data_IF_440705930834
#
_entry.id   IF_440705930834
#
_cell.length_a   1.000
_cell.length_b   1.000
_cell.length_c   1.000
_cell.angle_alpha   90.00
_cell.angle_beta   90.00
_cell.angle_gamma   90.00
#
_symmetry.space_group_name_H-M   'P 1'
#
loop_
_entity.id
_entity.type
_entity.pdbx_description
1 polymer ?
#
# COMPACT_ATOMS: atom_id res chain seq x y z
N UNK A 1 9.64 27.42 -6.47
CA UNK A 1 9.67 28.64 -7.78
C UNK A 1 8.81 27.43 -8.78
N UNK A 2 7.44 27.63 -8.88
CA UNK A 2 6.71 26.96 -10.00
C UNK A 2 5.23 27.28 -9.44
N UNK A 3 4.71 28.32 -9.73
CA UNK A 3 4.06 29.20 -9.25
C UNK A 3 3.08 30.05 -10.54
N UNK A 4 4.17 30.72 -11.48
CA UNK A 4 4.19 31.59 -12.42
C UNK A 4 3.38 31.01 -13.35
N UNK A 5 3.33 29.82 -14.25
CA UNK A 5 2.94 29.68 -15.78
C UNK A 5 1.64 28.93 -15.38
N UNK A 6 0.47 28.94 -14.03
CA UNK A 6 -0.66 28.37 -14.03
C UNK A 6 -1.36 29.67 -14.62
N UNK A 7 -1.23 31.20 -14.04
CA UNK A 7 -1.83 32.27 -14.62
C UNK A 7 -2.14 32.63 -16.05
N UNK A 8 -1.28 32.49 -17.05
CA UNK A 8 -1.43 33.02 -18.26
C UNK A 8 -1.84 31.93 -19.18
N UNK A 9 -2.69 30.93 -18.42
CA UNK A 9 -3.65 30.27 -19.73
C UNK A 9 -4.94 30.41 -19.65
N UNK A 10 -5.32 31.01 -18.14
CA UNK A 10 -6.86 31.47 -17.54
C UNK A 10 -6.88 33.04 -18.09
N UNK A 11 -6.07 33.37 -18.57
CA UNK A 11 -6.22 34.98 -19.36
C UNK A 11 -6.74 34.78 -20.36
N UNK A 12 -5.95 33.54 -21.22
CA UNK A 12 -6.60 33.72 -22.49
C UNK A 12 -7.36 33.54 -22.85
N UNK A 13 -8.49 32.47 -22.24
CA UNK A 13 -9.58 32.40 -22.05
C UNK A 13 -10.89 33.17 -21.64
N UNK A 14 -10.54 34.34 -20.70
CA UNK A 14 -11.80 35.32 -20.59
C UNK A 14 -11.57 36.27 -21.34
N UNK A 15 -10.15 36.00 -22.64
CA UNK A 15 -10.21 37.07 -23.81
C UNK A 15 -11.42 37.23 -24.77
N UNK A 16 -11.68 35.50 -24.62
CA UNK A 16 -12.20 35.21 -26.05
C UNK A 16 -13.82 35.38 -25.50
N UNK A 17 -14.46 35.53 -23.96
CA UNK A 17 -15.64 35.67 -24.35
C UNK A 17 -15.96 37.39 -23.55
N UNK A 18 -14.98 37.99 -23.62
CA UNK A 18 -15.27 39.49 -23.06
C UNK A 18 -15.40 40.11 -24.05
N UNK A 19 -15.21 39.88 -25.96
CA UNK A 19 -15.64 40.95 -26.54
C UNK A 19 -16.69 40.31 -27.35
N UNK A 20 -17.63 39.84 -26.97
CA UNK A 20 -19.24 39.65 -27.47
C UNK A 20 -20.30 40.96 -27.16
N UNK A 21 -19.90 42.06 -26.26
CA UNK A 21 -21.03 42.93 -25.91
C UNK A 21 -20.19 44.78 -25.99
N UNK A 22 -19.82 44.67 -27.40
CA UNK A 22 -20.16 46.18 -27.68
C UNK A 22 -20.15 46.36 -28.82
N UNK A 23 -21.66 46.85 -30.00
CA UNK A 23 -21.72 47.70 -30.58
C UNK A 23 -20.52 47.82 -31.84
N UNK A 24 -20.85 47.29 -32.83
CA UNK A 24 -20.76 47.63 -34.01
C UNK A 24 -21.63 47.04 -35.30
N UNK A 25 -22.87 47.66 -35.45
CA UNK A 25 -23.57 47.82 -36.82
C UNK A 25 -23.15 47.04 -37.94
N UNK A 26 -23.26 46.00 -38.13
CA UNK A 26 -22.80 45.37 -39.54
C UNK A 26 -23.49 45.12 -40.40
N UNK A 27 -23.93 45.22 -41.69
CA UNK A 27 -25.13 45.34 -42.31
C UNK A 27 -25.26 43.38 -42.53
N UNK A 28 -26.53 43.22 -42.35
CA UNK A 28 -26.36 41.28 -42.51
C UNK A 28 -26.13 41.11 -43.63
N UNK A 29 -26.19 41.64 -44.78
CA UNK A 29 -25.53 40.92 -45.88
C UNK A 29 -23.80 40.45 -45.42
N UNK A 30 -22.96 40.52 -45.17
CA UNK A 30 -21.77 39.84 -44.84
C UNK A 30 -21.95 39.31 -43.66
N UNK A 31 -22.72 39.26 -42.61
CA UNK A 31 -22.88 38.10 -41.71
C UNK A 31 -23.38 36.01 -42.76
N UNK A 32 -23.85 36.32 -43.90
CA UNK A 32 -24.01 35.27 -44.25
C UNK A 32 -22.54 34.16 -45.09
N UNK A 33 -21.57 34.81 -45.35
CA UNK A 33 -20.21 33.92 -45.46
C UNK A 33 -19.60 33.73 -44.39
N UNK A 34 -20.04 34.37 -42.97
CA UNK A 34 -19.16 33.95 -41.73
C UNK A 34 -19.19 32.48 -41.32
N UNK A 35 -20.77 32.13 -41.83
CA UNK A 35 -21.25 30.68 -41.40
C UNK A 35 -21.11 29.89 -42.16
N UNK A 36 -19.97 29.16 -42.73
CA UNK A 36 -19.38 28.07 -43.40
C UNK A 36 -18.15 27.46 -42.80
N UNK A 37 -17.95 27.77 -41.31
CA UNK A 37 -17.13 26.54 -40.93
C UNK A 37 -18.08 25.57 -40.98
N UNK A 38 -18.18 24.60 -41.77
CA UNK A 38 -18.53 23.01 -41.38
C UNK A 38 -18.89 22.58 -39.91
N UNK A 39 -20.04 22.03 -39.29
CA UNK A 39 -19.88 21.47 -38.70
C UNK A 39 -18.91 20.00 -37.89
N UNK A 40 -18.56 19.68 -39.62
CA UNK A 40 -17.33 18.30 -39.81
C UNK A 40 -15.75 19.49 -39.31
N UNK A 41 -15.76 20.30 -39.60
CA UNK A 41 -14.19 20.92 -39.29
C UNK A 41 -14.14 21.09 -37.84
N UNK A 42 -15.38 21.90 -37.33
CA UNK A 42 -15.56 22.01 -35.82
C UNK A 42 -14.72 20.79 -34.78
N UNK A 43 -15.98 20.09 -35.71
CA UNK A 43 -16.03 18.39 -34.55
C UNK A 43 -14.50 17.77 -34.54
N UNK A 44 -13.47 18.16 -36.02
CA UNK A 44 -12.01 17.87 -36.23
C UNK A 44 -10.94 18.93 -35.19
N UNK A 45 -11.77 19.78 -35.01
CA UNK A 45 -10.97 20.89 -34.38
C UNK A 45 -10.65 20.39 -32.75
N UNK A 46 -12.22 20.29 -31.70
CA UNK A 46 -12.20 20.25 -31.08
C UNK A 46 -11.76 18.60 -30.75
N UNK A 47 -11.95 17.93 -31.81
CA UNK A 47 -10.99 16.33 -31.58
C UNK A 47 -9.84 16.46 -31.26
N UNK A 48 -8.89 17.28 -31.82
CA UNK A 48 -7.24 17.69 -32.22
C UNK A 48 -7.39 17.76 -30.74
N UNK A 49 -7.87 19.12 -30.15
CA UNK A 49 -7.50 19.69 -29.17
C UNK A 49 -7.82 18.76 -28.27
N UNK A 50 -8.45 17.62 -28.07
CA UNK A 50 -9.13 17.15 -26.93
C UNK A 50 -7.67 16.08 -26.89
N UNK A 51 -7.54 15.69 -27.89
CA UNK A 51 -6.06 14.61 -28.43
C UNK A 51 -5.03 15.34 -27.81
N UNK A 52 -4.65 16.67 -28.18
CA UNK A 52 -3.73 17.10 -27.74
C UNK A 52 -3.72 17.47 -26.05
N UNK A 53 -4.59 17.84 -25.43
CA UNK A 53 -4.77 17.59 -23.94
C UNK A 53 -4.40 16.59 -23.30
N UNK A 54 -4.66 15.48 -24.05
CA UNK A 54 -4.65 13.98 -23.31
C UNK A 54 -3.46 13.71 -23.71
N UNK A 55 -2.72 13.86 -24.40
CA UNK A 55 -1.32 13.17 -24.58
C UNK A 55 -0.42 14.34 -23.49
N UNK A 56 -0.47 15.49 -23.52
CA UNK A 56 0.15 16.45 -22.51
C UNK A 56 -0.26 15.93 -21.03
N UNK A 57 -1.42 15.89 -20.43
CA UNK A 57 -1.90 15.08 -19.31
C UNK A 57 -1.04 13.44 -19.38
N UNK A 58 -0.89 12.92 -20.16
CA UNK A 58 -0.32 11.40 -20.34
C UNK A 58 1.16 11.69 -19.76
N UNK A 59 1.74 12.38 -20.40
CA UNK A 59 3.38 12.93 -20.50
C UNK A 59 3.83 13.47 -19.08
N UNK A 60 2.80 14.37 -18.29
CA UNK A 60 2.88 15.21 -17.21
C UNK A 60 2.75 13.68 -15.94
N UNK A 61 1.75 12.68 -16.77
CA UNK A 61 1.84 12.05 -15.44
C UNK A 61 3.25 10.81 -15.40
N UNK A 62 3.34 10.40 -16.93
CA UNK A 62 4.48 9.74 -17.00
C UNK A 62 6.16 10.32 -16.51
N UNK A 63 6.36 11.65 -16.48
CA UNK A 63 7.29 12.26 -16.04
C UNK A 63 7.38 12.34 -14.47
N UNK A 64 5.69 12.71 -13.77
CA UNK A 64 6.13 12.13 -12.26
C UNK A 64 5.89 10.77 -11.86
N UNK A 65 5.83 10.03 -12.83
CA UNK A 65 6.24 8.78 -12.36
C UNK A 65 7.75 8.33 -12.75
N UNK A 66 8.08 9.07 -13.57
CA UNK A 66 9.66 8.77 -13.59
C UNK A 66 10.49 9.84 -12.92
N UNK A 67 10.16 10.54 -11.93
CA UNK A 67 10.70 11.30 -11.14
C UNK A 67 10.99 10.40 -9.73
N UNK A 68 9.49 9.97 -9.42
CA UNK A 68 9.59 9.50 -8.55
C UNK A 68 9.83 7.74 -7.96
N UNK A 69 9.89 6.74 -9.32
CA UNK A 69 10.82 5.90 -9.74
C UNK A 69 12.52 6.19 -9.55
N UNK A 70 12.72 7.67 -9.91
CA UNK A 70 14.54 8.12 -10.05
C UNK A 70 15.09 8.28 -8.68
N UNK A 71 14.26 8.28 -7.50
CA UNK A 71 14.37 7.96 -6.11
C UNK A 71 14.13 7.07 -5.55
N UNK A 72 13.71 6.07 -6.26
CA UNK A 72 13.88 4.46 -5.61
C UNK A 72 14.68 3.63 -6.30
N UNK A 73 15.82 4.10 -7.57
CA UNK A 73 16.24 3.43 -7.41
C UNK A 73 18.01 3.50 -6.31
N UNK A 74 17.65 4.44 -5.27
CA UNK A 74 18.58 4.42 -4.38
C UNK A 74 18.07 4.12 -3.16
N UNK A 75 16.86 3.59 -3.19
CA UNK A 75 16.16 3.20 -1.99
C UNK A 75 15.79 1.49 -2.46
N UNK A 76 16.17 0.72 -3.33
CA UNK A 76 15.98 -0.60 -4.07
C UNK A 76 17.36 -1.16 -3.41
N UNK A 77 18.43 -0.53 -3.02
CA UNK A 77 19.45 -1.10 -2.81
C UNK A 77 19.87 -2.00 -1.48
N UNK A 78 18.49 -1.70 -0.54
CA UNK A 78 18.54 -2.79 0.56
C UNK A 78 17.50 -3.38 1.14
N UNK A 79 16.66 -4.74 1.10
CA UNK A 79 16.09 -5.13 1.67
C UNK A 79 16.61 -5.39 3.46
N UNK A 80 18.23 -5.31 3.02
CA UNK A 80 19.22 -5.48 4.19
C UNK A 80 19.06 -3.72 4.84
N UNK A 81 19.10 -2.86 4.15
CA UNK A 81 18.68 -1.28 4.36
C UNK A 81 17.75 -1.21 5.81
N UNK A 82 16.61 -1.97 5.88
CA UNK A 82 15.82 -1.95 7.38
C UNK A 82 16.80 -2.32 8.31
N UNK A 83 17.15 -3.43 8.67
CA UNK A 83 17.62 -3.92 9.30
C UNK A 83 18.95 -3.39 9.53
N UNK A 84 20.08 -2.78 8.72
CA UNK A 84 21.24 -1.94 9.31
C UNK A 84 20.61 -0.85 9.75
N UNK A 85 19.52 -0.16 9.90
CA UNK A 85 19.06 0.81 10.20
C UNK A 85 18.58 1.06 11.73
N UNK A 86 18.59 -0.57 12.17
CA UNK A 86 17.62 -0.35 13.89
C UNK A 86 19.44 -1.53 14.25
N UNK A 87 19.55 -2.37 13.38
CA UNK A 87 20.61 -3.88 13.89
C UNK A 87 22.09 -3.46 12.75
N UNK A 88 22.05 -2.73 12.30
CA UNK A 88 23.29 -2.55 11.72
C UNK A 88 24.67 -2.38 12.03
N UNK A 89 24.97 -2.08 13.53
CA UNK A 89 25.99 -2.02 14.65
C UNK A 89 26.25 -3.10 15.49
N UNK A 90 24.93 -4.08 15.19
CA UNK A 90 25.43 -5.65 15.67
C UNK A 90 25.26 -6.85 14.35
N UNK A 91 25.73 -6.85 13.49
CA UNK A 91 25.98 -8.37 12.60
C UNK A 91 26.44 -9.47 13.28
N UNK A 92 26.49 -9.20 14.71
CA UNK A 92 26.25 -10.93 15.19
C UNK A 92 24.70 -11.59 15.37
N UNK A 93 23.84 -10.41 15.60
CA UNK A 93 22.73 -10.82 16.13
C UNK A 93 22.15 -10.70 15.00
N UNK A 94 22.16 -9.96 13.77
CA UNK A 94 21.27 -10.73 12.38
C UNK A 94 21.54 -11.98 12.04
N UNK A 95 22.84 -12.02 12.03
CA UNK A 95 22.81 -13.52 12.08
C UNK A 95 22.73 -14.55 12.92
N UNK A 96 22.39 -14.66 13.94
CA UNK A 96 21.85 -15.40 14.96
C UNK A 96 20.43 -15.70 14.55
N UNK A 97 19.73 -14.33 14.47
CA UNK A 97 18.44 -14.22 13.86
C UNK A 97 18.14 -15.26 13.08
N UNK A 98 18.71 -14.52 11.75
CA UNK A 98 18.78 -15.63 10.32
C UNK A 98 18.76 -17.46 10.19
N UNK A 99 20.26 -17.52 11.34
CA UNK A 99 20.08 -18.84 11.60
C UNK A 99 19.33 -19.57 12.44
N UNK A 100 18.40 -18.92 13.58
CA UNK A 100 17.53 -19.34 14.02
C UNK A 100 16.48 -19.45 13.31
N UNK A 101 15.87 -18.62 12.67
CA UNK A 101 14.92 -18.45 11.56
C UNK A 101 14.76 -19.66 10.52
N UNK A 102 15.90 -19.60 10.11
CA UNK A 102 16.39 -20.68 9.42
C UNK A 102 16.30 -22.19 9.59
N UNK A 103 16.53 -22.31 11.21
CA UNK A 103 16.58 -23.61 11.60
C UNK A 103 15.48 -24.35 12.08
N UNK A 104 14.04 -23.18 11.45
CA UNK A 104 12.76 -23.96 12.20
C UNK A 104 12.23 -23.74 13.57
N UNK A 105 13.04 -23.43 14.68
CA UNK A 105 12.76 -23.87 15.76
C UNK A 105 11.84 -22.60 16.24
N UNK A 106 11.52 -21.53 15.67
CA UNK A 106 10.09 -21.20 15.91
C UNK A 106 9.26 -21.94 15.68
N UNK A 107 8.71 -23.07 14.85
CA UNK A 107 7.73 -23.90 14.41
C UNK A 107 6.71 -23.98 14.91
N UNK A 108 7.14 -25.17 16.08
CA UNK A 108 6.20 -25.73 17.36
C UNK A 108 5.51 -26.93 16.55
N UNK A 109 5.76 -27.38 15.18
CA UNK A 109 5.33 -27.93 14.47
C UNK A 109 4.34 -27.80 13.45
N UNK A 110 4.31 -26.06 13.03
CA UNK A 110 3.58 -25.77 11.88
C UNK A 110 5.12 -25.68 10.60
N UNK A 111 4.41 -26.30 9.93
CA UNK A 111 5.70 -26.35 8.37
C UNK A 111 4.67 -25.96 6.96
N UNK A 112 3.57 -25.31 7.42
CA UNK A 112 2.77 -25.29 6.00
C UNK A 112 2.81 -23.87 5.56
N UNK A 113 4.05 -22.72 6.35
CA UNK A 113 4.03 -21.60 5.88
C UNK A 113 5.16 -21.21 6.36
N UNK A 114 6.42 -20.32 5.78
CA UNK A 114 7.55 -19.10 6.56
C UNK A 114 6.94 -18.08 6.29
N UNK A 115 7.81 -17.33 6.91
CA UNK A 115 7.95 -16.10 6.88
C UNK A 115 8.48 -15.50 5.76
N UNK A 116 7.69 -14.00 4.98
CA UNK A 116 7.56 -13.48 3.97
C UNK A 116 9.08 -13.00 3.78
N UNK A 117 9.42 -12.40 2.92
CA UNK A 117 11.17 -12.37 2.90
C UNK A 117 11.66 -10.72 3.44
N UNK A 118 10.37 -9.83 3.49
CA UNK A 118 10.21 -8.78 4.05
C UNK A 118 10.34 -8.56 5.82
N UNK A 119 9.42 -10.05 6.42
CA UNK A 119 9.62 -9.93 7.45
C UNK A 119 10.98 -9.46 8.23
N UNK A 120 10.87 -8.93 9.45
CA UNK A 120 12.40 -8.81 10.12
C UNK A 120 12.61 -9.45 11.27
N UNK A 121 13.70 -10.29 10.93
CA UNK A 121 13.90 -11.52 11.49
C UNK A 121 14.58 -11.57 13.05
N UNK A 122 14.91 -10.49 12.71
CA UNK A 122 15.65 -9.66 14.06
C UNK A 122 14.86 -9.24 15.23
N UNK A 123 13.62 -8.77 14.98
CA UNK A 123 12.59 -8.55 15.50
C UNK A 123 11.59 -9.57 15.83
N UNK A 124 11.71 -10.67 15.00
CA UNK A 124 10.82 -11.72 14.78
C UNK A 124 11.60 -12.26 16.15
N UNK A 125 12.80 -12.91 16.18
CA UNK A 125 13.94 -13.58 16.81
C UNK A 125 13.49 -13.05 18.35
N UNK A 126 14.26 -11.73 18.53
CA UNK A 126 13.88 -10.88 19.61
C UNK A 126 12.63 -11.24 20.31
N UNK A 127 11.49 -10.66 19.78
CA UNK A 127 9.86 -10.80 20.16
C UNK A 127 9.83 -12.52 20.86
N UNK A 128 9.78 -13.32 20.32
CA UNK A 128 9.74 -14.59 20.53
C UNK A 128 10.72 -15.31 21.71
N UNK A 129 11.62 -14.75 21.63
CA UNK A 129 12.54 -14.80 23.00
C UNK A 129 11.85 -14.07 24.07
N UNK A 130 11.54 -12.96 24.18
CA UNK A 130 10.71 -12.00 24.99
C UNK A 130 9.69 -13.07 25.49
N UNK A 131 8.35 -13.55 25.03
CA UNK A 131 7.06 -14.16 24.98
C UNK A 131 7.04 -15.51 24.26
N UNK A 132 7.93 -16.12 24.24
CA UNK A 132 7.64 -17.67 24.00
C UNK A 132 6.37 -18.23 24.29
N UNK A 133 5.65 -18.22 25.27
CA UNK A 133 4.74 -18.83 25.43
C UNK A 133 3.43 -18.64 24.08
N UNK A 134 2.93 -17.18 23.92
CA UNK A 134 2.15 -16.89 23.02
C UNK A 134 2.75 -17.37 21.38
N UNK A 135 4.02 -17.04 21.28
CA UNK A 135 4.67 -17.63 19.93
C UNK A 135 4.29 -19.02 19.85
N UNK A 136 4.43 -19.46 20.93
CA UNK A 136 4.41 -21.46 21.05
C UNK A 136 2.78 -21.90 21.02
N UNK A 137 2.29 -21.19 21.51
CA UNK A 137 0.91 -21.12 21.56
C UNK A 137 0.27 -20.74 20.17
N UNK A 138 0.54 -19.93 19.37
CA UNK A 138 0.36 -19.57 18.00
C UNK A 138 0.19 -20.39 17.09
N UNK A 139 1.66 -20.88 17.22
CA UNK A 139 2.54 -21.97 16.29
C UNK A 139 1.49 -23.46 16.62
N UNK A 140 1.99 -23.71 17.47
CA UNK A 140 1.04 -24.89 17.90
C UNK A 140 -0.51 -24.88 17.15
N UNK A 141 -1.48 -24.01 17.82
CA UNK A 141 -2.95 -23.91 17.16
C UNK A 141 -2.86 -24.29 15.92
N UNK A 142 -1.72 -23.26 14.93
CA UNK A 142 -1.83 -23.08 13.70
C UNK A 142 -1.25 -24.75 13.35
N UNK A 143 -0.15 -25.58 13.40
CA UNK A 143 -0.10 -26.97 13.30
C UNK A 143 -1.11 -27.66 13.03
N UNK A 144 -1.85 -27.66 14.67
CA UNK A 144 -3.05 -28.54 14.51
C UNK A 144 -4.35 -28.44 14.14
N UNK A 145 -4.45 -27.14 13.97
CA UNK A 145 -6.11 -26.69 13.04
C UNK A 145 -5.94 -26.77 11.61
N UNK A 146 -7.16 -26.91 11.89
CA UNK A 146 -7.74 -27.46 10.27
C UNK A 146 -8.37 -25.85 10.07
N UNK A 147 -7.23 -25.11 9.41
CA UNK A 147 -7.44 -23.25 9.31
C UNK A 147 -8.58 -23.28 8.37
N UNK A 148 -8.76 -23.99 7.59
CA UNK A 148 -9.95 -23.87 6.24
C UNK A 148 -11.30 -23.66 7.20
N UNK A 149 -11.58 -25.01 8.11
CA UNK A 149 -12.57 -25.23 8.56
C UNK A 149 -13.22 -24.30 9.76
N UNK A 150 -12.18 -23.41 10.41
CA UNK A 150 -12.24 -22.24 11.42
C UNK A 150 -13.76 -21.25 11.32
N UNK A 151 -14.60 -21.32 11.59
CA UNK A 151 -15.64 -20.50 11.90
C UNK A 151 -15.08 -18.75 11.61
N UNK A 152 -15.84 -18.26 10.79
CA UNK A 152 -14.96 -16.21 10.80
C UNK A 152 -15.61 -16.37 11.60
N UNK A 153 -15.09 -15.04 11.96
CA UNK A 153 -14.92 -13.95 13.60
C UNK A 153 -14.02 -14.28 14.13
N UNK A 154 -13.97 -13.71 15.51
CA UNK A 154 -13.36 -13.83 16.28
C UNK A 154 -13.13 -15.05 17.20
N UNK A 155 -12.12 -15.76 17.88
CA UNK A 155 -12.06 -16.95 18.30
C UNK A 155 -11.38 -16.88 19.39
N UNK A 156 -10.72 -17.29 20.83
CA UNK A 156 -10.02 -17.43 21.55
C UNK A 156 -8.75 -18.61 21.03
N UNK A 157 -7.61 -18.59 20.92
CA UNK A 157 -6.67 -19.94 21.19
C UNK A 157 -6.85 -20.62 22.17
N UNK A 158 -7.17 -21.81 22.27
CA UNK A 158 -7.33 -22.53 23.60
C UNK A 158 -6.13 -22.42 24.12
N UNK A 159 -6.10 -22.57 25.77
CA UNK A 159 -4.41 -22.56 26.51
C UNK A 159 -4.06 -21.48 26.29
N UNK A 160 -4.30 -19.99 25.31
CA UNK A 160 -3.49 -18.35 25.75
C UNK A 160 -4.35 -17.49 26.20
N UNK A 161 -3.36 -16.56 26.02
CA UNK A 161 -4.17 -15.49 26.17
C UNK A 161 -4.64 -14.70 24.76
N UNK A 162 -4.22 -15.42 23.48
CA UNK A 162 -4.29 -14.91 22.50
C UNK A 162 -6.00 -15.16 20.88
N UNK A 163 -6.02 -13.92 20.35
CA UNK A 163 -7.30 -13.90 19.94
C UNK A 163 -7.04 -14.31 18.71
N UNK A 164 -7.52 -15.15 17.89
CA UNK A 164 -7.64 -15.42 16.12
C UNK A 164 -9.02 -14.61 15.69
N UNK A 165 -8.37 -13.71 14.66
CA UNK A 165 -9.71 -13.15 13.69
C UNK A 165 -9.62 -13.73 12.30
N UNK A 166 -10.86 -14.49 12.49
CA UNK A 166 -10.60 -15.87 10.99
C UNK A 166 -11.93 -14.68 10.10
N UNK A 167 -11.38 -14.32 8.34
CA UNK A 167 -12.34 -12.88 8.20
C UNK A 167 -11.95 -13.93 6.20
N UNK A 168 -13.00 -14.23 6.11
CA UNK A 168 -13.66 -14.26 4.43
C UNK A 168 -13.64 -12.95 4.01
N UNK A 169 -12.83 -12.48 3.20
CA UNK A 169 -12.78 -11.03 2.64
C UNK A 169 -12.43 -11.14 1.19
N UNK A 170 -11.99 -9.37 0.90
CA UNK A 170 -11.44 -9.43 -0.85
C UNK A 170 -10.52 -8.48 -0.32
N UNK A 171 -9.53 -8.76 -1.30
CA UNK A 171 -8.93 -7.27 -1.85
C UNK A 171 -9.54 -6.24 -2.36
N UNK A 172 -9.40 -5.20 -2.27
CA UNK A 172 -9.98 -4.01 -2.77
C UNK A 172 -8.77 -2.89 -3.42
N UNK A 173 -9.56 -1.93 -4.29
CA UNK A 173 -8.64 -0.86 -4.63
C UNK A 173 -7.85 -0.15 -3.63
N UNK A 174 -6.45 0.07 -3.72
CA UNK A 174 -5.80 0.75 -2.82
C UNK A 174 -6.59 2.16 -2.14
N UNK A 175 -7.16 2.73 -2.95
CA UNK A 175 -7.97 4.08 -2.35
C UNK A 175 -9.11 3.74 -1.29
N UNK A 176 -9.83 2.67 -1.21
CA UNK A 176 -10.70 2.11 -1.02
C UNK A 176 -9.80 1.01 0.88
N UNK A 177 -8.60 1.18 0.87
CA UNK A 177 -7.74 0.44 1.75
C UNK A 177 -6.80 1.67 2.99
N UNK A 178 -7.56 1.13 4.39
CA UNK A 178 -6.43 2.13 5.06
C UNK A 178 -5.14 1.89 5.27
N UNK A 179 -4.46 2.72 5.85
CA UNK A 179 -3.12 2.59 6.14
C UNK A 179 -2.78 1.93 7.56
N UNK A 180 -2.27 1.11 8.29
CA UNK A 180 -1.80 1.11 9.83
C UNK A 180 -0.70 0.45 10.23
N UNK A 181 -0.36 1.12 11.61
CA UNK A 181 0.54 -0.04 12.77
C UNK A 181 -0.24 0.19 13.93
N UNK A 182 0.65 -0.75 15.03
CA UNK A 182 0.48 -0.83 16.68
C UNK A 182 1.21 -0.44 16.76
N UNK A 183 1.02 0.29 18.27
CA UNK A 183 2.14 0.29 19.38
C UNK A 183 2.09 -0.74 20.51
N UNK A 184 1.49 -1.78 21.30
CA UNK A 184 1.67 -2.87 21.82
C UNK A 184 1.59 -3.66 21.60
N UNK A 185 1.17 -4.16 20.08
CA UNK A 185 0.36 -5.40 19.75
C UNK A 185 1.59 -5.48 18.35
N UNK A 186 1.88 -7.22 17.90
CA UNK A 186 2.22 -7.24 17.10
C UNK A 186 1.22 -8.31 15.95
N UNK A 187 1.31 -7.76 14.83
CA UNK A 187 0.25 -8.55 13.39
C UNK A 187 0.57 -9.69 12.80
N UNK A 188 0.20 -11.02 13.32
CA UNK A 188 0.68 -12.01 12.83
C UNK A 188 -0.61 -12.33 11.61
N UNK A 189 -0.46 -11.93 10.46
CA UNK A 189 -1.24 -11.88 9.38
C UNK A 189 -0.81 -13.41 8.26
N UNK A 190 -1.90 -14.25 8.39
CA UNK A 190 -1.80 -15.60 7.44
C UNK A 190 -3.26 -15.89 6.57
N UNK A 191 -2.84 -15.04 5.16
CA UNK A 191 -3.75 -15.63 4.28
C UNK A 191 -3.51 -17.04 3.68
N UNK A 192 -4.91 -18.15 4.14
CA UNK A 192 -4.86 -19.73 3.97
C UNK A 192 -5.86 -19.73 2.97
N UNK A 193 -6.21 -18.90 2.11
CA UNK A 193 -6.51 -18.90 0.23
C UNK A 193 -6.66 -17.90 -0.21
N UNK A 194 -6.10 -17.53 -1.52
CA UNK A 194 -6.49 -16.73 -2.60
C UNK A 194 -4.98 -16.16 -1.72
N UNK A 195 -4.78 -15.09 -2.57
CA UNK A 195 -3.27 -14.35 -2.37
C UNK A 195 -3.94 -12.66 -1.88
N UNK A 196 -3.47 -12.88 -1.05
CA UNK A 196 -3.30 -11.29 -0.23
C UNK A 196 -1.99 -10.18 -0.35
N UNK A 197 -2.55 -9.07 -0.93
CA UNK A 197 -1.43 -8.06 -1.15
C UNK A 197 -1.35 -7.23 -0.09
N UNK A 198 0.07 -7.11 0.31
CA UNK A 198 0.28 -6.07 1.42
C UNK A 198 0.98 -4.62 1.07
N UNK A 199 0.99 -3.63 1.41
CA UNK A 199 1.73 -2.43 1.04
C UNK A 199 3.04 -2.13 1.76
N UNK A 200 3.61 -1.78 2.33
CA UNK A 200 4.82 -1.39 2.80
C UNK A 200 5.34 -0.21 2.96
N UNK A 201 4.74 0.63 3.63
CA UNK A 201 5.12 2.00 4.07
C UNK A 201 6.43 2.54 4.19
N UNK A 202 6.89 3.77 3.60
CA UNK A 202 7.93 3.97 3.80
C UNK A 202 7.89 5.70 4.66
N UNK A 203 8.53 5.18 5.83
CA UNK A 203 8.65 6.15 7.04
C UNK A 203 8.74 7.02 6.67
N UNK A 204 9.61 7.89 6.15
CA UNK A 204 10.54 8.76 5.73
C UNK A 204 9.39 9.47 4.73
N UNK A 205 8.36 9.25 4.21
CA UNK A 205 7.70 10.13 2.97
C UNK A 205 5.47 9.55 3.79
N UNK A 206 5.66 9.48 5.06
CA UNK A 206 4.97 9.13 5.39
C UNK A 206 4.22 9.97 6.89
N UNK A 207 2.93 10.63 6.85
CA UNK A 207 3.00 11.09 8.47
C UNK A 207 1.09 10.72 8.85
N UNK A 208 1.58 10.62 10.44
CA UNK A 208 0.17 10.03 10.82
C UNK A 208 -1.23 10.90 10.68
N UNK A 209 -2.08 10.87 10.36
CA UNK A 209 -2.70 11.19 9.80
C UNK A 209 -3.75 11.35 11.08
N UNK A 210 -3.95 10.52 12.06
CA UNK A 210 -4.77 10.81 13.25
C UNK A 210 -4.52 10.22 14.56
N UNK A 211 -4.74 10.37 15.43
CA UNK A 211 -4.55 9.64 17.11
C UNK A 211 -4.42 8.16 17.25
N UNK A 212 -3.45 7.61 17.56
CA UNK A 212 -3.73 6.10 18.28
C UNK A 212 -4.83 6.32 19.20
N UNK A 213 -5.88 5.22 18.43
CA UNK A 213 -7.14 4.67 18.91
C UNK A 213 -7.20 2.94 19.35
N UNK A 214 -7.45 2.61 20.37
CA UNK A 214 -6.32 3.05 21.68
C UNK A 214 -4.97 1.84 21.01
N UNK A 215 -4.51 1.50 20.17
CA UNK A 215 -3.46 0.87 19.54
C UNK A 215 -3.46 0.97 18.30
N UNK A 216 -4.37 1.68 17.20
CA UNK A 216 -4.02 1.86 15.57
C UNK A 216 -4.22 2.95 15.65
N UNK A 217 -3.21 3.42 14.68
CA UNK A 217 -2.72 4.50 13.98
C UNK A 217 -2.87 4.64 12.34
N UNK A 218 -3.18 5.53 11.51
CA UNK A 218 -3.39 5.56 10.02
C UNK A 218 -2.30 6.67 9.89
N UNK A 219 -2.11 6.67 8.42
CA UNK A 219 -0.97 7.55 7.54
C UNK A 219 -1.32 8.18 6.48
N UNK A 220 -1.24 9.13 6.29
CA UNK A 220 -0.93 9.52 5.04
C UNK A 220 0.43 9.07 4.37
N UNK A 221 0.57 8.52 3.06
CA UNK A 221 1.72 7.86 2.04
C UNK A 221 1.63 8.06 0.88
N UNK A 222 2.74 7.96 0.10
CA UNK A 222 3.28 7.83 -0.93
C UNK A 222 3.50 6.51 -1.66
N UNK A 223 1.99 6.21 -2.91
CA UNK A 223 1.88 5.20 -3.11
C UNK A 223 3.51 4.67 -4.04
N UNK A 224 4.08 5.49 -5.12
CA UNK A 224 5.32 5.56 -5.36
C UNK A 224 6.51 5.06 -4.03
N UNK A 225 6.13 5.28 -2.92
CA UNK A 225 7.33 4.92 -2.25
C UNK A 225 6.61 3.80 -1.00
N UNK A 226 5.67 3.12 -1.37
CA UNK A 226 4.56 2.39 -0.73
C UNK A 226 5.43 0.98 -1.46
N UNK A 227 6.16 -0.17 -0.79
CA UNK A 227 6.49 -1.29 -1.95
C UNK A 227 5.24 -2.55 -1.26
N UNK A 228 5.05 -3.05 -2.60
CA UNK A 228 4.09 -4.41 -2.71
C UNK A 228 4.41 -5.48 -2.69
N UNK A 229 3.49 -6.60 -1.94
CA UNK A 229 3.92 -7.83 -1.93
C UNK A 229 2.70 -8.45 -1.61
N UNK A 230 2.96 -9.70 -2.54
CA UNK A 230 1.63 -10.57 -2.45
C UNK A 230 2.20 -12.33 -1.47
N UNK A 231 1.33 -11.96 -0.86
CA UNK A 231 1.29 -13.46 0.06
C UNK A 231 0.12 -14.55 -0.28
N UNK A 232 0.83 -15.42 -0.35
CA UNK A 232 0.17 -17.47 -0.77
C UNK A 232 0.04 -17.85 0.78
N UNK A 233 -0.24 -18.40 0.98
CA UNK A 233 -0.41 -19.88 1.91
C UNK A 233 0.96 -20.55 2.23
N UNK A 234 1.92 -20.21 1.42
CA UNK A 234 3.21 -21.01 1.59
C UNK A 234 4.21 -19.58 2.21
N UNK A 235 3.15 -18.24 2.78
CA UNK A 235 4.18 -18.18 3.25
C UNK A 235 3.09 -16.70 4.20
N UNK A 236 3.89 -16.32 5.42
CA UNK A 236 3.02 -15.26 6.61
C UNK A 236 3.46 -13.88 6.49
N UNK A 237 2.80 -13.02 6.93
CA UNK A 237 3.62 -11.78 7.80
C UNK A 237 3.72 -11.48 8.98
N UNK A 238 4.56 -11.04 9.37
CA UNK A 238 4.67 -10.04 10.84
C UNK A 238 4.96 -8.99 10.84
N UNK A 239 3.80 -7.99 10.96
CA UNK A 239 4.41 -6.70 11.25
C UNK A 239 4.38 -6.32 12.78
N UNK A 240 5.78 -5.95 12.85
CA UNK A 240 5.92 -5.13 14.55
C UNK A 240 5.44 -3.92 14.46
N UNK A 241 5.31 -3.07 15.15
CA UNK A 241 5.03 -1.93 15.75
C UNK A 241 5.75 -0.95 14.86
N UNK A 242 6.61 -0.96 14.46
CA UNK A 242 7.74 -0.03 13.40
C UNK A 242 7.39 -0.40 11.76
N UNK A 243 6.54 -1.64 11.73
CA UNK A 243 5.82 -1.99 10.09
C UNK A 243 4.75 -1.27 10.26
N UNK A 244 4.63 -0.16 9.41
CA UNK A 244 3.36 0.78 8.86
C UNK A 244 3.14 -0.49 7.63
N UNK A 245 1.76 -0.56 7.56
CA UNK A 245 1.54 -1.27 6.08
C UNK A 245 0.21 -1.18 5.97
N UNK A 246 -0.49 -1.58 4.91
CA UNK A 246 -1.91 -1.77 4.54
C UNK A 246 -2.09 -3.20 3.36
N UNK A 247 -3.32 -3.87 4.66
CA UNK A 247 -3.49 -5.08 4.25
C UNK A 247 -4.84 -5.15 2.96
N UNK A 248 -4.87 -6.43 2.69
CA UNK A 248 -6.06 -6.47 1.11
C UNK A 248 -6.17 -5.62 0.28
N UNK A 249 -4.70 -5.46 -0.29
CA UNK A 249 -4.90 -4.56 -1.26
C UNK A 249 -4.92 -5.48 -2.67
N UNK A 250 -5.98 -4.75 -3.66
CA UNK A 250 -6.13 -5.87 -4.87
C UNK A 250 -4.74 -5.95 -5.56
N UNK A 251 -4.80 -7.43 -6.07
CA UNK A 251 -3.73 -7.45 -6.79
C UNK A 251 -3.55 -8.03 -8.51
N UNK A 252 -2.96 -8.61 -9.06
CA UNK A 252 -2.94 -8.54 -10.32
C UNK A 252 -3.84 -10.20 -10.55
N UNK A 253 -4.40 -10.81 -9.87
CA UNK A 253 -5.14 -12.33 -9.83
C UNK A 253 -6.67 -11.92 -10.18
N UNK A 254 -7.29 -12.51 -11.08
CA UNK A 254 -8.63 -12.73 -11.53
C UNK A 254 -9.42 -12.72 -10.13
N UNK A 255 -9.22 -13.56 -9.09
CA UNK A 255 -9.60 -13.38 -8.40
C UNK A 255 -9.11 -13.06 -6.87
N UNK A 256 -10.19 -12.28 -6.35
CA UNK A 256 -9.35 -10.95 -4.84
C UNK A 256 -10.32 -11.76 -3.73
N UNK A 257 -11.10 -12.72 -3.82
CA UNK A 257 -11.50 -13.87 -2.76
C UNK A 257 -10.26 -14.14 -1.66
N UNK A 258 -10.16 -13.71 -0.50
CA UNK A 258 -9.19 -14.29 0.26
C UNK A 258 -9.59 -14.85 1.61
N UNK A 259 -9.33 -15.67 2.06
CA UNK A 259 -9.46 -15.92 3.65
C UNK A 259 -8.17 -15.60 4.58
N UNK A 260 -8.33 -14.92 5.31
CA UNK A 260 -6.87 -14.58 6.47
C UNK A 260 -7.48 -14.98 7.68
N UNK A 261 -6.10 -15.09 8.19
CA UNK A 261 -6.30 -15.15 9.98
C UNK A 261 -5.41 -14.08 10.30
N UNK A 262 -5.91 -13.35 11.31
CA UNK A 262 -5.20 -12.44 11.80
C UNK A 262 -5.22 -12.67 13.54
N UNK A 263 -3.79 -12.45 14.06
CA UNK A 263 -2.88 -12.67 15.77
C UNK A 263 -2.66 -11.50 15.90
N UNK A 264 -3.01 -11.22 17.00
CA UNK A 264 -2.25 -10.38 17.86
C UNK A 264 -1.43 -10.48 18.63
N UNK A 265 -0.35 -10.65 18.94
CA UNK A 265 0.80 -10.97 19.60
C UNK A 265 1.04 -9.49 20.15
N UNK A 266 1.38 -9.37 22.13
CA UNK A 266 1.90 -8.77 22.30
C UNK A 266 3.28 -8.28 22.30
N UNK A 267 3.39 -7.28 21.94
CA UNK A 267 4.79 -6.85 21.77
C UNK A 267 5.72 -6.37 23.01
N UNK A 268 6.45 -6.75 23.15
CA UNK A 268 7.27 -6.85 24.51
C UNK A 268 8.85 -6.05 24.20
N UNK A 269 8.47 -4.37 25.22
CA UNK A 269 10.09 -3.91 25.13
C UNK A 269 11.47 -3.91 25.55
#
# INVERSE_FOLDING_TARGET
>A
MCLSHLLGISTFFFAIFAWSSHDFDVPLQRLRQINIINKTTMKKIIFGIALLLSSSLAMVAQENKKACCKTQSSCSKNAKGYYTQYYGNNPQLIKEAEAWAASGAWQNGFTKARPHHSVNLVDFYLQYQKNPEQWKALFDYLAKTDLLSIPGGKHKIPGSSLTISVEDSKNDPLEKRGSESHNHHIDFQYVVKGVERFGIIDHYTSTPNCKYRPDVIHYDYKKCRTKFYDSTPDEFFIFFPRDWHIAKVANDTDNQDIRVLVIKVDYKD
#
